data_IF_503000124448
#
_entry.id   IF_503000124448
#
_cell.length_a   1.000
_cell.length_b   1.000
_cell.length_c   1.000
_cell.angle_alpha   90.00
_cell.angle_beta   90.00
_cell.angle_gamma   90.00
#
_symmetry.space_group_name_H-M   'P 1'
#
loop_
_entity.id
_entity.type
_entity.pdbx_description
1 polymer ?
#
# COMPACT_ATOMS: atom_id res chain seq x y z
N UNK A 1 -6.91 2.87 -7.60
CA UNK A 1 -5.72 2.17 -6.59
C UNK A 1 -5.07 4.03 -6.71
N UNK A 2 -3.94 4.25 -7.38
CA UNK A 2 -3.09 5.10 -7.69
C UNK A 2 -4.01 6.53 -8.49
N UNK A 3 -4.33 6.54 -8.87
CA UNK A 3 -5.53 7.78 -9.79
C UNK A 3 -6.22 8.16 -8.11
N UNK A 4 -6.81 7.14 -7.11
CA UNK A 4 -7.62 7.78 -6.16
C UNK A 4 -6.62 8.54 -5.16
N UNK A 5 -5.05 8.03 -4.84
CA UNK A 5 -4.56 8.27 -3.98
C UNK A 5 -3.86 9.36 -5.03
N UNK A 6 -3.35 9.75 -5.78
CA UNK A 6 -3.28 10.78 -6.37
C UNK A 6 -4.49 12.45 -6.45
N UNK A 7 -5.77 11.46 -6.54
CA UNK A 7 -6.77 12.88 -5.96
C UNK A 7 -6.96 13.08 -4.31
N UNK A 8 -7.06 11.80 -3.71
CA UNK A 8 -6.92 12.09 -2.30
C UNK A 8 -5.64 13.28 -2.04
N UNK A 9 -4.58 13.29 -2.81
CA UNK A 9 -2.87 13.66 -2.62
C UNK A 9 -3.44 15.48 -3.16
N UNK A 10 -4.31 15.78 -4.18
CA UNK A 10 -5.09 17.23 -4.54
C UNK A 10 -5.79 17.62 -3.29
N UNK A 11 -6.65 16.61 -2.72
CA UNK A 11 -7.71 17.14 -2.28
C UNK A 11 -6.56 17.35 -0.14
N UNK A 12 -5.60 17.21 -0.62
CA UNK A 12 -4.84 17.51 0.64
C UNK A 12 -4.19 15.95 1.78
N UNK A 13 -4.47 15.11 1.52
CA UNK A 13 -4.39 13.72 1.95
C UNK A 13 -2.65 13.34 1.93
N UNK A 14 -2.18 13.58 3.14
CA UNK A 14 -0.89 13.73 3.60
C UNK A 14 -0.49 11.60 3.67
N UNK A 15 -1.93 10.82 3.81
CA UNK A 15 -1.43 9.28 3.96
C UNK A 15 -2.25 8.65 2.98
N UNK A 16 -2.28 7.79 2.02
CA UNK A 16 -3.25 6.96 1.93
C UNK A 16 -3.08 5.52 2.19
N UNK A 17 -4.06 4.93 2.44
CA UNK A 17 -4.05 3.73 3.00
C UNK A 17 -4.70 2.66 2.03
N UNK A 18 -4.00 1.58 1.84
CA UNK A 18 -4.32 0.16 1.06
C UNK A 18 -5.28 -1.10 2.50
N UNK A 19 -6.56 -0.78 2.66
CA UNK A 19 -7.06 -2.20 3.59
C UNK A 19 -7.92 -3.27 2.61
N UNK A 20 -7.39 -4.28 2.67
CA UNK A 20 -8.12 -5.56 2.70
C UNK A 20 -8.91 -6.44 3.28
N UNK A 21 -10.25 -6.59 3.23
CA UNK A 21 -11.35 -7.70 3.87
C UNK A 21 -10.79 -8.92 4.52
N UNK A 22 -10.13 -9.31 4.85
CA UNK A 22 -10.00 -10.89 5.82
C UNK A 22 -8.61 -11.34 6.73
N UNK A 23 -8.25 -11.79 6.58
CA UNK A 23 -7.59 -12.42 7.96
C UNK A 23 -6.22 -12.44 7.52
N UNK A 24 -5.33 -12.68 5.87
CA UNK A 24 -4.44 -12.54 5.38
C UNK A 24 -4.78 -12.46 3.67
N UNK A 25 -4.08 -12.04 3.20
CA UNK A 25 -3.90 -11.37 1.41
C UNK A 25 -3.33 -12.75 1.35
N UNK A 26 -3.72 -13.92 0.19
CA UNK A 26 -3.29 -15.37 -0.37
C UNK A 26 -3.05 -14.96 -1.52
N UNK A 27 -3.48 -14.25 -2.37
CA UNK A 27 -3.56 -13.88 -4.30
C UNK A 27 -2.15 -13.51 -4.59
N UNK A 28 -1.57 -13.95 -5.03
CA UNK A 28 -0.09 -13.60 -5.44
C UNK A 28 -0.35 -12.52 -6.69
N UNK A 29 -1.35 -12.72 -7.12
CA UNK A 29 -1.70 -11.49 -8.15
C UNK A 29 -2.17 -9.90 -6.98
N UNK A 30 -2.27 -9.90 -5.96
CA UNK A 30 -3.36 -9.19 -5.12
C UNK A 30 -1.77 -8.38 -4.69
N UNK A 31 -1.11 -9.43 -4.37
CA UNK A 31 0.41 -8.92 -3.75
C UNK A 31 1.11 -8.07 -4.75
N UNK A 32 1.14 -8.60 -5.83
CA UNK A 32 1.77 -7.76 -6.64
C UNK A 32 1.26 -6.30 -7.07
N UNK A 33 0.03 -6.01 -7.07
CA UNK A 33 -0.52 -5.19 -7.24
C UNK A 33 -0.74 -3.93 -5.45
N UNK A 34 -0.36 -4.84 -4.51
CA UNK A 34 0.00 -3.82 -3.15
C UNK A 34 1.30 -3.26 -3.72
N UNK A 35 2.05 -3.98 -4.05
CA UNK A 35 3.38 -3.27 -4.39
C UNK A 35 3.18 -1.99 -5.63
N UNK A 36 2.79 -2.65 -6.42
CA UNK A 36 2.95 -1.30 -7.56
C UNK A 36 1.90 -0.71 -6.56
N UNK A 37 0.76 -0.53 -6.08
CA UNK A 37 0.62 0.81 -5.74
C UNK A 37 1.24 1.39 -4.73
N UNK A 38 1.93 1.21 -3.59
CA UNK A 38 3.11 1.45 -2.73
C UNK A 38 3.86 2.31 -3.39
N UNK A 39 4.23 1.53 -4.36
CA UNK A 39 5.41 2.41 -5.30
C UNK A 39 4.95 3.38 -6.34
N UNK A 40 3.79 3.35 -6.49
CA UNK A 40 3.06 4.56 -7.21
C UNK A 40 2.49 5.78 -6.16
N UNK A 41 2.27 4.98 -5.57
CA UNK A 41 1.88 6.54 -4.01
C UNK A 41 3.28 7.12 -3.58
N UNK A 42 4.28 6.50 -3.37
CA UNK A 42 5.28 6.84 -3.17
C UNK A 42 6.22 7.75 -4.04
N UNK A 43 5.93 7.84 -5.42
CA UNK A 43 6.10 8.72 -6.66
C UNK A 43 5.32 9.52 -6.26
N UNK A 44 4.23 9.40 -6.24
CA UNK A 44 3.38 10.95 -6.70
C UNK A 44 3.35 11.76 -5.15
N UNK A 45 3.73 11.34 -4.29
CA UNK A 45 4.13 11.77 -2.86
C UNK A 45 3.39 12.23 -1.68
N UNK A 46 2.60 10.92 -1.77
CA UNK A 46 1.69 10.39 -1.14
C UNK A 46 2.00 9.37 0.07
N UNK A 47 1.99 9.29 1.48
CA UNK A 47 2.52 8.11 2.14
C UNK A 47 1.96 6.97 2.10
N UNK A 48 2.26 5.91 1.63
CA UNK A 48 1.38 4.74 1.35
C UNK A 48 1.42 4.35 2.95
N UNK A 49 -0.20 4.22 3.40
CA UNK A 49 -0.17 3.15 4.47
C UNK A 49 -0.80 2.05 4.10
N UNK A 50 -0.86 0.58 4.62
CA UNK A 50 -1.67 -0.42 4.38
C UNK A 50 -1.60 -1.61 5.28
N UNK A 51 -3.37 -2.11 5.77
CA UNK A 51 -3.74 -3.05 6.74
C UNK A 51 -4.19 -4.41 5.93
N UNK A 52 -3.28 -5.12 5.98
CA UNK A 52 -3.41 -6.12 5.05
C UNK A 52 -3.79 -7.64 5.79
N UNK A 53 -3.97 -7.25 6.69
CA UNK A 53 -4.10 -8.54 7.87
C UNK A 53 -2.89 -9.16 8.63
N UNK A 54 -2.74 -10.17 8.65
CA UNK A 54 -1.73 -11.15 9.18
C UNK A 54 -0.55 -11.23 8.02
N UNK A 55 0.67 -10.60 8.02
CA UNK A 55 1.76 -10.45 7.14
C UNK A 55 2.96 -11.73 7.81
N UNK A 56 3.74 -12.29 6.76
CA UNK A 56 4.98 -13.19 7.69
C UNK A 56 5.53 -11.66 7.20
N UNK A 57 7.21 -12.40 7.91
CA UNK A 57 8.51 -11.39 8.14
C UNK A 57 9.38 -10.91 6.74
N UNK A 58 9.02 -12.00 5.65
CA UNK A 58 9.30 -12.02 4.32
C UNK A 58 7.94 -10.88 3.37
N UNK A 59 6.93 -10.44 3.97
CA UNK A 59 6.21 -10.07 3.30
C UNK A 59 6.22 -8.63 3.84
N UNK A 60 6.81 -8.30 5.18
CA UNK A 60 6.90 -7.57 5.42
C UNK A 60 8.12 -6.72 5.41
N UNK A 61 9.24 -7.36 4.90
CA UNK A 61 10.21 -6.82 4.15
C UNK A 61 10.33 -5.96 2.82
N UNK A 62 9.59 -6.90 1.85
CA UNK A 62 8.88 -6.62 0.75
C UNK A 62 8.39 -5.31 0.42
N UNK A 63 7.34 -5.43 1.68
CA UNK A 63 6.61 -3.66 1.61
C UNK A 63 7.42 -2.40 2.03
N UNK A 64 8.09 -2.68 3.26
CA UNK A 64 9.00 -1.80 3.26
C UNK A 64 10.13 -1.50 2.31
N UNK A 65 10.62 -2.44 1.70
CA UNK A 65 11.28 -2.41 0.14
C UNK A 65 10.74 -1.31 -1.17
N UNK A 66 9.42 -1.61 -1.13
CA UNK A 66 8.16 -0.95 -1.65
C UNK A 66 8.26 0.25 -1.23
N UNK A 67 8.37 0.76 -0.06
CA UNK A 67 8.68 2.48 0.77
C UNK A 67 7.15 2.44 1.03
N UNK A 68 6.61 1.28 1.91
CA UNK A 68 5.70 1.42 2.92
C UNK A 68 5.79 2.24 3.87
N UNK A 69 4.84 3.22 4.08
CA UNK A 69 5.77 3.78 5.71
C UNK A 69 5.05 3.44 7.14
N UNK A 70 3.44 3.07 6.58
CA UNK A 70 2.81 2.39 8.35
C UNK A 70 1.86 1.22 7.58
N UNK A 71 1.65 0.38 8.49
CA UNK A 71 1.22 -0.86 8.37
C UNK A 71 -0.20 -1.08 9.68
#
# INVERSE_FOLDING_TARGET
MIAEAAQAQKDGAEFFSIVTSGKRVKAKKEWVEIYKAISGMRRIGISPCASLGMIDAEKARELKAAGLFRY
#
